data_IF_703847294673
#
_entry.id   IF_703847294673
#
_cell.length_a   1.000
_cell.length_b   1.000
_cell.length_c   1.000
_cell.angle_alpha   90.00
_cell.angle_beta   90.00
_cell.angle_gamma   90.00
#
_symmetry.space_group_name_H-M   'P 1'
#
loop_
_entity.id
_entity.type
_entity.pdbx_description
1 polymer ?
#
# COMPACT_ATOMS: atom_id res chain seq x y z
N UNK A 1 3.34 -7.87 9.60
CA UNK A 1 2.90 -6.78 10.21
C UNK A 1 3.00 -5.75 9.46
N UNK A 2 2.21 -5.44 8.27
CA UNK A 2 2.32 -4.26 7.49
C UNK A 2 2.67 -3.37 8.34
N UNK A 3 3.14 -2.14 8.25
CA UNK A 3 3.92 -1.07 7.90
C UNK A 3 4.30 0.35 7.39
N UNK A 4 3.80 1.12 7.48
CA UNK A 4 4.56 2.54 6.91
C UNK A 4 5.44 3.49 7.65
N UNK A 5 6.38 3.77 7.79
CA UNK A 5 6.86 4.70 8.49
C UNK A 5 6.52 4.40 10.21
N UNK A 6 6.66 3.06 10.86
CA UNK A 6 5.92 3.01 11.93
C UNK A 6 4.26 3.00 12.31
N UNK A 7 3.93 3.57 11.11
CA UNK A 7 1.97 3.90 11.29
C UNK A 7 1.47 2.19 11.28
N UNK A 8 0.74 1.68 11.88
CA UNK A 8 -0.15 0.71 11.60
C UNK A 8 -1.44 0.79 12.22
N UNK A 9 -2.40 -0.55 11.20
CA UNK A 9 -3.57 -0.31 11.84
C UNK A 9 -3.94 -1.83 12.54
N UNK A 10 -4.73 -1.49 13.58
CA UNK A 10 -5.16 -2.70 14.37
C UNK A 10 -6.84 -2.59 14.49
N UNK A 11 -7.34 -3.83 14.55
CA UNK A 11 -8.76 -4.06 14.04
C UNK A 11 -9.47 -3.28 12.91
N UNK A 12 -8.83 -4.07 11.61
CA UNK A 12 -8.98 -3.11 10.23
C UNK A 12 -10.63 -4.32 10.16
N UNK A 13 -11.20 -3.47 9.73
CA UNK A 13 -12.85 -4.33 9.66
C UNK A 13 -12.89 -4.02 8.40
N UNK A 14 -13.66 -4.28 7.39
CA UNK A 14 -13.80 -3.76 5.48
C UNK A 14 -15.52 -3.86 5.90
N UNK A 15 -15.96 -2.56 5.17
CA UNK A 15 -17.80 -2.78 4.89
C UNK A 15 -17.87 -2.87 2.72
N UNK A 16 -18.22 -3.51 3.04
CA UNK A 16 -18.59 -3.48 1.59
C UNK A 16 -19.77 -3.23 0.82
N UNK A 17 -20.10 -1.53 0.61
CA UNK A 17 -21.27 -1.07 0.56
C UNK A 17 -21.87 -1.35 -0.57
N UNK A 18 -23.45 -1.12 -0.58
CA UNK A 18 -23.93 -1.24 -1.99
C UNK A 18 -23.80 -1.10 -3.37
N UNK A 19 -22.53 0.26 -3.69
CA UNK A 19 -21.84 0.34 -4.93
C UNK A 19 -20.69 -0.29 -4.73
N UNK A 20 -20.36 -0.68 -4.33
CA UNK A 20 -19.20 -1.83 -4.64
C UNK A 20 -17.69 -1.09 -3.83
N UNK A 21 -17.83 -0.14 -3.44
CA UNK A 21 -16.61 0.81 -2.70
C UNK A 21 -17.01 -0.03 -1.09
N UNK A 22 -15.66 -0.49 -1.65
CA UNK A 22 -14.74 -0.84 0.33
C UNK A 22 -14.36 0.12 1.19
N UNK A 23 -15.04 -0.17 1.96
CA UNK A 23 -14.77 1.37 3.05
C UNK A 23 -13.89 0.28 4.48
N UNK A 24 -12.69 0.89 4.72
CA UNK A 24 -11.92 0.25 5.40
C UNK A 24 -11.97 1.12 6.78
N UNK A 25 -12.00 0.55 7.98
CA UNK A 25 -11.64 1.19 9.33
C UNK A 25 -10.90 0.40 10.13
N UNK A 26 -10.38 1.55 10.90
CA UNK A 26 -9.53 1.12 11.85
C UNK A 26 -8.68 2.15 13.54
N UNK A 27 -8.38 1.11 14.40
CA UNK A 27 -7.46 1.99 14.83
C UNK A 27 -6.08 2.02 14.29
N UNK A 28 -5.25 3.39 14.45
CA UNK A 28 -4.59 4.01 13.51
C UNK A 28 -3.33 3.82 15.55
N UNK A 29 -1.78 3.37 15.09
CA UNK A 29 -1.02 3.47 15.72
C UNK A 29 0.19 3.80 15.31
N UNK A 30 1.15 5.00 16.40
CA UNK A 30 2.36 5.28 15.67
C UNK A 30 3.09 4.84 16.68
N UNK A 31 4.11 3.99 16.01
CA UNK A 31 5.13 3.14 16.91
C UNK A 31 5.00 2.46 17.80
N UNK A 32 3.67 1.97 17.73
CA UNK A 32 2.71 1.01 18.70
C UNK A 32 2.15 1.52 19.67
N UNK A 33 1.81 2.98 19.82
CA UNK A 33 1.10 3.69 20.50
C UNK A 33 -0.12 4.12 19.73
N UNK A 34 -1.12 3.70 20.37
CA UNK A 34 -2.64 4.16 19.23
C UNK A 34 -2.29 5.56 19.97
N UNK A 35 -3.24 6.06 18.15
CA UNK A 35 -3.05 7.23 18.05
C UNK A 35 -5.06 7.87 18.58
N UNK A 36 -6.07 6.93 17.74
CA UNK A 36 -7.28 7.03 17.69
C UNK A 36 -7.94 5.54 16.59
N UNK A 37 -8.90 6.22 16.46
CA UNK A 37 -9.76 5.43 14.89
C UNK A 37 -9.76 6.56 13.69
N UNK A 38 -9.61 5.39 13.04
CA UNK A 38 -10.04 6.53 11.66
C UNK A 38 -10.85 5.04 10.54
N UNK A 39 -11.47 5.75 9.69
CA UNK A 39 -12.73 4.97 9.00
C UNK A 39 -12.26 5.88 7.63
N UNK A 40 -12.04 5.24 6.15
CA UNK A 40 -12.19 5.63 5.17
C UNK A 40 -13.53 6.19 4.77
N UNK A 41 -13.33 7.88 4.25
CA UNK A 41 -14.90 8.18 3.47
C UNK A 41 -15.31 7.52 2.21
N UNK A 42 -16.83 7.75 2.60
CA UNK A 42 -17.20 7.20 1.18
C UNK A 42 -17.37 7.75 -0.26
N UNK A 43 -17.65 6.80 -1.06
CA UNK A 43 -17.20 7.29 -2.37
C UNK A 43 -15.48 8.75 -2.80
N UNK A 44 -14.84 7.94 -2.27
CA UNK A 44 -13.14 9.09 -2.32
C UNK A 44 -13.57 10.37 -1.50
N UNK A 45 -14.91 10.12 -0.57
CA UNK A 45 -14.27 11.33 0.49
C UNK A 45 -13.32 11.40 1.62
N UNK A 46 -13.31 12.60 2.01
CA UNK A 46 -12.47 12.97 3.17
C UNK A 46 -12.73 11.59 4.35
N UNK A 47 -11.26 11.21 4.89
CA UNK A 47 -11.14 10.03 5.78
C UNK A 47 -11.65 10.66 6.99
N UNK A 48 -12.62 9.79 7.63
CA UNK A 48 -12.68 10.53 9.67
C UNK A 48 -11.64 10.11 10.52
N UNK A 49 -11.10 11.05 11.19
CA UNK A 49 -9.92 10.86 11.94
C UNK A 49 -11.04 11.20 13.53
N UNK A 50 -10.67 10.37 14.42
CA UNK A 50 -11.23 10.41 15.69
C UNK A 50 -9.50 10.58 16.79
N UNK A 51 -8.86 11.40 15.80
CA UNK A 51 -7.40 11.82 16.47
C UNK A 51 -7.19 12.77 15.46
N UNK A 52 -6.18 13.89 15.90
CA UNK A 52 -5.59 14.66 15.45
C UNK A 52 -4.13 14.30 14.34
N UNK A 53 -4.84 14.32 12.86
CA UNK A 53 -3.93 13.36 11.69
C UNK A 53 -2.78 14.35 11.38
N UNK A 54 -2.16 15.58 12.14
CA UNK A 54 -1.40 15.84 12.38
C UNK A 54 -0.09 15.24 12.79
N UNK A 55 -0.61 14.02 13.57
CA UNK A 55 0.45 13.28 14.30
C UNK A 55 1.20 12.34 12.93
N UNK A 56 0.66 12.05 11.94
CA UNK A 56 0.65 11.08 10.52
C UNK A 56 1.84 12.04 9.53
N UNK A 57 1.43 13.50 9.79
CA UNK A 57 2.17 14.38 8.85
C UNK A 57 3.44 13.94 8.55
N UNK A 58 4.43 13.60 9.79
CA UNK A 58 6.22 13.35 9.03
C UNK A 58 6.19 12.19 8.69
N UNK A 59 5.52 11.00 8.82
CA UNK A 59 5.32 9.66 8.35
C UNK A 59 4.71 9.59 6.77
N UNK A 60 3.88 10.33 6.84
CA UNK A 60 3.21 10.52 5.53
C UNK A 60 3.80 11.17 4.47
N UNK A 61 4.74 12.30 4.76
CA UNK A 61 5.52 12.63 3.75
C UNK A 61 6.85 12.29 3.66
N UNK A 62 7.51 11.56 4.31
CA UNK A 62 8.61 10.58 3.99
C UNK A 62 7.97 9.56 2.96
N UNK A 63 7.08 8.93 3.61
CA UNK A 63 6.31 7.87 2.48
C UNK A 63 6.25 8.46 1.18
N UNK A 64 6.05 9.75 0.93
CA UNK A 64 5.16 10.58 -0.24
C UNK A 64 7.10 10.95 -1.16
N UNK A 65 7.99 11.02 -0.34
CA UNK A 65 8.93 11.33 -1.06
C UNK A 65 9.84 10.24 -1.53
N UNK A 66 10.00 9.18 -0.90
CA UNK A 66 10.12 7.69 -1.49
C UNK A 66 9.52 7.06 -2.39
N UNK A 67 8.44 7.54 -2.68
CA UNK A 67 7.46 7.34 -3.63
C UNK A 67 8.55 7.26 -4.94
N UNK A 68 8.07 6.43 -6.24
CA UNK A 68 8.96 6.95 -7.58
C UNK A 68 7.70 7.32 -8.67
N UNK A 69 7.91 7.76 -9.51
CA UNK A 69 7.71 9.07 -10.23
C UNK A 69 5.84 8.83 -10.80
N UNK A 70 5.76 7.24 -11.05
CA UNK A 70 4.67 6.46 -11.62
C UNK A 70 3.44 6.22 -10.21
N UNK A 71 4.24 6.36 -8.59
CA UNK A 71 3.20 6.09 -7.44
C UNK A 71 3.21 7.88 -7.90
N UNK A 72 3.57 8.57 -7.67
CA UNK A 72 3.52 10.07 -7.68
C UNK A 72 2.66 10.40 -8.71
N UNK A 73 2.40 10.00 -9.75
CA UNK A 73 1.80 10.51 -10.79
C UNK A 73 0.02 10.13 -10.58
N UNK A 74 -0.05 8.60 -9.98
CA UNK A 74 -1.18 8.16 -9.82
C UNK A 74 -1.94 8.94 -9.00
N UNK A 75 -1.32 9.26 -7.84
CA UNK A 75 -1.80 9.64 -6.59
C UNK A 75 -2.15 11.56 -6.87
N UNK A 76 -0.89 12.30 -7.69
CA UNK A 76 -1.46 13.61 -8.25
C UNK A 76 -2.25 13.77 -8.95
N UNK A 77 -2.46 12.58 -10.35
CA UNK A 77 -3.97 12.42 -11.42
C UNK A 77 -5.24 12.43 -10.75
N UNK A 78 -5.29 11.91 -9.49
CA UNK A 78 -6.39 11.49 -8.97
C UNK A 78 -7.31 12.42 -8.47
N UNK A 79 -5.90 13.77 -7.88
CA UNK A 79 -6.21 14.63 -7.51
C UNK A 79 -6.62 16.07 -8.57
N UNK A 80 -5.81 15.94 -9.72
CA UNK A 80 -6.00 16.85 -10.26
C UNK A 80 -7.44 16.96 -11.25
N UNK A 81 -8.02 15.73 -11.18
CA UNK A 81 -9.23 15.21 -11.59
C UNK A 81 -10.21 16.34 -11.15
N UNK A 82 -10.12 16.30 -9.76
CA UNK A 82 -11.21 16.97 -8.96
C UNK A 82 -10.96 18.67 -8.50
N UNK A 83 -10.06 19.13 -9.21
CA UNK A 83 -9.92 20.34 -9.52
C UNK A 83 -9.62 21.12 -8.47
N UNK A 84 -9.59 20.41 -7.13
CA UNK A 84 -8.75 20.96 -5.47
C UNK A 84 -7.65 20.11 -5.53
N UNK A 85 -6.43 20.66 -4.99
CA UNK A 85 -5.41 19.90 -4.61
C UNK A 85 -5.49 20.01 -3.25
N UNK A 86 -5.54 19.24 -2.70
CA UNK A 86 -5.76 19.18 -1.14
C UNK A 86 -5.18 17.44 -0.97
N UNK A 87 -3.74 17.06 -1.41
CA UNK A 87 -3.19 15.15 -1.14
C UNK A 87 -3.38 15.65 0.29
N UNK A 88 -4.41 14.89 1.18
CA UNK A 88 -4.21 14.60 2.43
C UNK A 88 -3.16 13.45 2.38
N UNK A 89 -1.62 13.62 2.42
CA UNK A 89 -0.79 12.68 2.54
C UNK A 89 -0.74 11.44 3.56
N UNK A 90 -1.73 11.66 4.79
CA UNK A 90 -2.09 10.94 5.65
C UNK A 90 -3.28 10.12 5.07
N UNK A 91 -4.56 10.32 4.35
CA UNK A 91 -5.29 9.74 3.18
C UNK A 91 -4.27 9.01 2.19
N UNK A 92 -3.41 9.16 1.89
CA UNK A 92 -2.67 8.23 1.06
C UNK A 92 -2.07 7.30 1.58
N UNK A 93 -1.30 7.32 2.41
CA UNK A 93 -0.31 6.62 3.50
C UNK A 93 -1.60 5.50 4.16
N UNK A 94 -2.74 5.98 4.43
CA UNK A 94 -3.40 4.70 5.36
C UNK A 94 -4.19 3.99 4.32
N UNK A 95 -4.25 4.80 2.55
CA UNK A 95 -4.94 3.59 1.86
C UNK A 95 -3.71 2.69 1.50
N UNK A 96 -2.67 3.15 1.20
CA UNK A 96 -1.39 2.11 0.83
C UNK A 96 -1.36 1.08 2.18
N UNK A 97 -1.65 1.46 2.90
CA UNK A 97 -1.10 0.65 4.77
C UNK A 97 -2.51 -0.50 4.60
N UNK A 98 -3.64 0.15 3.81
CA UNK A 98 -4.72 -0.81 3.93
C UNK A 98 -4.85 -1.97 2.45
N UNK A 99 -3.85 -1.06 1.47
CA UNK A 99 -3.43 -2.09 0.75
C UNK A 99 -2.49 -2.95 0.66
N UNK A 100 -1.50 -3.05 1.53
CA UNK A 100 -0.14 -3.10 2.10
C UNK A 100 -0.39 -4.92 3.30
N UNK A 101 -1.86 -4.63 3.93
CA UNK A 101 -2.21 -5.47 5.12
C UNK A 101 -3.15 -6.34 3.94
N UNK A 102 -3.58 -6.10 3.04
CA UNK A 102 -4.25 -7.12 2.29
C UNK A 102 -2.86 -7.95 1.09
N UNK A 103 -2.08 -7.35 0.74
CA UNK A 103 -1.47 -8.21 -0.10
C UNK A 103 -0.56 -8.83 1.10
N UNK A 104 -0.11 -8.73 1.94
CA UNK A 104 0.54 -8.98 3.35
C UNK A 104 -0.01 -10.51 3.75
N UNK A 105 -1.69 -10.02 3.85
CA UNK A 105 -2.64 -11.36 3.91
C UNK A 105 -2.62 -12.66 2.78
N UNK A 106 -2.62 -11.93 2.02
CA UNK A 106 -2.68 -12.84 0.80
C UNK A 106 -0.92 -13.92 0.35
N UNK A 107 0.09 -12.97 0.67
CA UNK A 107 1.46 -13.45 0.86
C UNK A 107 1.65 -14.50 1.93
N UNK A 108 1.05 -13.81 3.13
CA UNK A 108 1.13 -15.40 4.06
C UNK A 108 0.01 -16.53 4.08
N UNK A 109 -1.17 -16.31 2.97
CA UNK A 109 -1.62 -17.08 2.59
C UNK A 109 -0.92 -18.42 1.69
N UNK A 110 0.00 -17.75 0.62
CA UNK A 110 0.52 -18.56 -0.57
C UNK A 110 1.58 -19.42 0.35
N UNK A 111 2.62 -18.73 1.26
CA UNK A 111 3.44 -19.03 1.73
C UNK A 111 3.37 -20.37 2.52
N UNK A 112 2.49 -20.77 2.86
CA UNK A 112 1.69 -21.92 3.36
C UNK A 112 2.11 -23.27 2.32
N UNK A 113 1.57 -22.88 1.47
CA UNK A 113 2.30 -23.84 0.25
C UNK A 113 3.94 -23.47 0.03
N UNK A 114 4.64 -23.19 -0.01
CA UNK A 114 6.06 -22.83 -0.08
C UNK A 114 6.20 -21.17 0.06
N UNK A 115 7.75 -21.40 -0.46
CA UNK A 115 8.21 -20.75 -0.57
C UNK A 115 8.14 -19.69 -2.06
N UNK A 116 7.61 -18.27 -1.54
CA UNK A 116 6.90 -17.48 -2.57
C UNK A 116 7.20 -15.96 -2.90
N UNK A 117 7.24 -15.37 -4.12
CA UNK A 117 7.51 -14.27 -3.87
C UNK A 117 5.99 -13.39 -4.63
N UNK A 118 5.52 -12.47 -4.21
CA UNK A 118 4.28 -11.95 -4.12
C UNK A 118 4.55 -10.26 -5.03
N UNK A 119 4.09 -10.53 -6.13
CA UNK A 119 4.65 -9.55 -7.18
C UNK A 119 3.30 -8.40 -7.54
N UNK A 120 3.33 -7.13 -7.31
CA UNK A 120 2.20 -5.98 -7.85
C UNK A 120 3.50 -5.47 -9.19
N UNK A 121 2.38 -5.33 -10.22
CA UNK A 121 2.93 -4.76 -11.27
C UNK A 121 1.59 -3.79 -12.15
N UNK A 122 1.96 -3.10 -13.11
CA UNK A 122 0.72 -2.31 -13.80
C UNK A 122 1.75 -2.37 -15.57
N UNK A 123 1.12 -2.28 -16.63
CA UNK A 123 0.91 -2.23 -17.53
C UNK A 123 1.72 -0.76 -17.95
N UNK A 124 2.75 -0.63 -18.91
CA UNK A 124 4.04 0.56 -19.21
C UNK A 124 2.82 1.13 -20.42
N UNK A 125 2.43 1.80 -20.88
CA UNK A 125 1.77 2.80 -21.54
C UNK A 125 2.33 2.58 -22.66
N UNK A 126 2.60 2.94 -24.12
CA UNK A 126 3.13 2.90 -25.08
C UNK A 126 2.87 4.79 -25.35
N UNK A 127 3.54 5.34 -25.79
CA UNK A 127 3.80 6.70 -26.45
C UNK A 127 2.22 7.13 -26.75
N UNK A 128 1.73 5.95 -27.65
CA UNK A 128 0.74 6.31 -28.57
C UNK A 128 -0.58 6.18 -27.12
N UNK A 129 -0.24 5.13 -26.07
CA UNK A 129 -1.51 5.09 -25.33
C UNK A 129 -1.42 6.64 -24.51
N UNK A 130 -0.27 6.77 -24.13
CA UNK A 130 -0.27 8.11 -23.38
C UNK A 130 -0.70 9.87 -23.67
N UNK A 131 -0.18 9.95 -25.36
CA UNK A 131 -1.25 10.87 -26.44
C UNK A 131 -2.45 10.61 -26.30
N UNK A 132 -2.84 8.98 -26.58
CA UNK A 132 -4.59 8.83 -26.66
C UNK A 132 -5.70 9.04 -25.37
N UNK A 133 -4.50 8.97 -24.51
CA UNK A 133 -5.55 9.04 -22.81
C UNK A 133 -4.21 9.35 -21.63
N UNK A 134 -4.09 10.63 -21.91
CA UNK A 134 -2.75 10.85 -20.63
C UNK A 134 -3.36 10.91 -19.29
N UNK A 135 -5.00 11.25 -18.99
CA UNK A 135 -4.70 10.62 -17.77
C UNK A 135 -5.28 9.34 -17.11
N UNK A 136 -5.27 8.41 -18.00
CA UNK A 136 -5.85 7.21 -17.39
C UNK A 136 -4.30 6.38 -16.79
N UNK A 137 -4.52 5.41 -15.19
CA UNK A 137 -3.84 4.92 -14.96
C UNK A 137 -4.07 3.44 -15.33
N UNK A 138 -3.08 2.62 -15.67
CA UNK A 138 -3.60 1.34 -15.94
C UNK A 138 -3.41 0.78 -14.45
N UNK A 139 -4.25 -0.48 -14.31
CA UNK A 139 -5.11 -0.94 -13.11
C UNK A 139 -3.34 -1.50 -12.14
N UNK A 140 -3.48 -1.80 -11.20
CA UNK A 140 -2.17 -2.55 -10.27
C UNK A 140 -2.98 -3.87 -10.47
N UNK A 141 -2.16 -4.67 -11.03
CA UNK A 141 -2.40 -5.93 -11.35
C UNK A 141 -1.43 -6.94 -10.08
N UNK A 142 -1.73 -7.91 -9.73
CA UNK A 142 -0.69 -8.91 -8.66
C UNK A 142 -0.76 -10.38 -9.26
N UNK A 143 0.52 -10.88 -8.65
CA UNK A 143 0.56 -12.26 -9.14
C UNK A 143 1.79 -13.20 -7.97
N UNK A 144 1.61 -14.13 -7.77
CA UNK A 144 2.36 -15.02 -6.69
C UNK A 144 3.09 -16.01 -7.82
N UNK A 145 4.55 -16.34 -7.71
CA UNK A 145 5.24 -16.88 -7.97
C UNK A 145 5.55 -17.73 -6.84
N UNK A 146 5.76 -19.65 -6.77
CA UNK A 146 5.92 -20.20 -6.10
C UNK A 146 7.26 -20.36 -6.20
N UNK A 147 8.21 -19.42 -6.00
CA UNK A 147 9.26 -19.28 -5.95
C UNK A 147 9.41 -18.06 -5.70
N UNK A 148 11.13 -18.17 -4.50
CA UNK A 148 11.92 -16.93 -3.38
C UNK A 148 12.93 -17.21 -3.44
N UNK A 149 13.75 -16.16 -3.50
CA UNK A 149 13.49 -14.52 -3.70
C UNK A 149 13.95 -14.52 -5.56
N UNK A 150 13.12 -13.43 -5.71
CA UNK A 150 12.71 -12.84 -7.14
C UNK A 150 13.31 -11.63 -7.49
N UNK A 151 14.14 -11.60 -8.50
CA UNK A 151 14.72 -10.12 -8.83
C UNK A 151 13.81 -9.97 -9.84
N UNK A 152 13.94 -8.70 -9.88
CA UNK A 152 12.92 -7.43 -10.97
C UNK A 152 13.02 -8.00 -12.40
N UNK A 153 14.15 -8.05 -13.34
CA UNK A 153 14.40 -8.66 -14.33
C UNK A 153 13.57 -10.14 -14.66
N UNK A 154 13.84 -11.26 -13.88
CA UNK A 154 13.56 -12.16 -14.09
C UNK A 154 12.14 -12.23 -13.83
N UNK A 155 10.95 -11.33 -12.61
CA UNK A 155 9.58 -11.53 -12.95
C UNK A 155 9.39 -10.54 -13.77
N UNK A 156 9.86 -9.56 -14.73
CA UNK A 156 9.48 -8.97 -15.87
C UNK A 156 8.96 -9.60 -17.29
N UNK A 157 10.19 -10.92 -17.37
CA UNK A 157 10.07 -12.30 -17.79
C UNK A 157 9.66 -12.88 -18.15
N UNK A 158 9.02 -13.21 -16.67
CA UNK A 158 8.04 -14.31 -16.43
C UNK A 158 6.44 -13.94 -16.71
N UNK A 159 6.37 -12.73 -16.31
CA UNK A 159 5.13 -11.65 -16.43
C UNK A 159 4.66 -11.95 -18.14
N UNK A 160 5.57 -11.85 -18.60
CA UNK A 160 5.43 -12.23 -20.62
C UNK A 160 5.45 -13.46 -20.97
N UNK A 161 6.12 -14.16 -20.44
CA UNK A 161 6.35 -15.29 -21.01
C UNK A 161 5.01 -16.00 -19.99
N UNK A 162 4.24 -15.66 -19.28
CA UNK A 162 2.69 -16.22 -18.97
C UNK A 162 1.61 -15.46 -19.50
N UNK A 163 1.93 -14.52 -20.57
CA UNK A 163 1.64 -13.74 -20.96
C UNK A 163 0.00 -12.97 -20.19
N UNK A 164 0.96 -12.46 -19.14
CA UNK A 164 -0.02 -11.70 -18.17
C UNK A 164 -0.14 -9.86 -18.53
N UNK A 165 0.94 -9.68 -18.59
CA UNK A 165 1.55 -8.31 -19.66
C UNK A 165 2.26 -8.41 -20.41
N UNK A 166 2.71 -7.85 -21.32
CA UNK A 166 3.50 -7.84 -22.54
C UNK A 166 4.31 -6.70 -22.26
N UNK A 167 4.37 -5.24 -21.68
CA UNK A 167 4.86 -4.29 -21.16
C UNK A 167 4.91 -4.11 -19.68
N UNK A 168 5.46 -5.26 -18.76
CA UNK A 168 5.12 -4.88 -17.30
C UNK A 168 5.79 -3.73 -17.03
N UNK A 169 5.58 -3.37 -15.99
CA UNK A 169 6.22 -2.13 -15.16
C UNK A 169 5.71 -2.72 -13.58
N UNK A 170 7.03 -3.73 -13.01
CA UNK A 170 6.77 -4.33 -11.68
C UNK A 170 7.01 -2.70 -11.03
N UNK A 171 5.95 -3.14 -9.86
CA UNK A 171 6.04 -1.81 -8.83
C UNK A 171 6.33 -2.30 -7.76
N UNK A 172 6.26 -3.36 -7.34
CA UNK A 172 6.95 -3.73 -5.93
C UNK A 172 6.67 -5.22 -6.12
N UNK A 173 8.07 -6.18 -4.78
CA UNK A 173 8.32 -7.75 -5.10
C UNK A 173 8.35 -7.18 -3.56
N UNK A 174 7.79 -8.72 -3.02
CA UNK A 174 7.73 -9.30 -1.48
C UNK A 174 8.07 -10.60 -1.74
N UNK A 175 8.96 -10.84 -1.23
CA UNK A 175 10.41 -11.73 -1.48
C UNK A 175 10.04 -12.53 0.20
N UNK A 176 9.38 -11.60 1.40
CA UNK A 176 9.61 -12.05 2.63
C UNK A 176 8.25 -11.11 3.53
N UNK A 177 8.13 -11.92 4.65
CA UNK A 177 7.16 -11.00 5.61
C UNK A 177 8.03 -9.46 5.60
N UNK A 178 9.17 -9.15 5.86
CA UNK A 178 9.79 -7.82 6.05
C UNK A 178 9.51 -6.89 5.45
N UNK A 179 9.27 -7.48 4.03
CA UNK A 179 9.17 -6.67 2.56
C UNK A 179 7.78 -5.16 2.77
N UNK A 180 7.02 -5.69 3.72
CA UNK A 180 5.55 -5.08 4.33
C UNK A 180 5.77 -4.18 5.01
N UNK A 181 6.87 -3.87 5.43
CA UNK A 181 7.46 -3.14 6.49
C UNK A 181 8.23 -2.20 5.33
N UNK A 182 7.99 -0.75 5.40
CA UNK A 182 8.46 0.23 4.74
C UNK A 182 9.06 1.43 5.87
N UNK A 183 10.63 1.96 5.78
CA UNK A 183 10.56 2.85 6.07
C UNK A 183 11.04 2.56 7.87
N UNK A 184 11.20 1.48 7.90
CA UNK A 184 11.86 0.59 9.01
C UNK A 184 11.36 -0.55 9.96
N UNK A 185 11.61 -1.25 10.88
CA UNK A 185 10.48 -1.75 11.72
C UNK A 185 10.70 -1.14 12.86
N UNK A 186 9.16 -0.35 13.37
CA UNK A 186 8.78 0.07 14.60
C UNK A 186 9.19 -0.71 15.54
N UNK A 187 10.41 -0.14 16.72
CA UNK A 187 11.28 0.05 17.87
C UNK A 187 10.43 -1.02 18.35
N UNK A 188 11.00 -2.37 18.46
CA UNK A 188 10.50 -3.27 19.36
C UNK A 188 9.76 -2.61 20.95
N UNK A 189 9.29 -1.99 21.36
CA UNK A 189 8.82 -1.75 22.87
C UNK A 189 8.96 -2.90 23.65
N UNK A 190 10.41 -2.30 24.24
CA UNK A 190 11.35 -3.27 25.65
C UNK A 190 9.65 -3.27 26.55
N UNK A 191 9.02 -4.24 26.84
CA UNK A 191 8.49 -4.51 27.67
C UNK A 191 9.61 -4.46 29.11
N UNK A 192 9.84 -3.03 29.64
CA UNK A 192 10.08 -3.18 30.80
C UNK A 192 9.09 -4.55 31.70
N UNK A 193 10.15 -5.59 32.39
CA UNK A 193 9.50 -6.45 33.57
C UNK A 193 9.33 -5.13 34.49
N UNK A 194 8.47 -5.19 34.88
CA UNK A 194 7.67 -4.73 36.23
C UNK A 194 8.16 -5.34 37.02
N UNK A 195 9.62 -5.15 37.58
CA UNK A 195 9.52 -5.94 39.87
C UNK A 195 9.21 -5.45 40.14
N UNK A 196 7.81 -7.01 40.14
CA UNK A 196 6.80 -6.71 41.51
C UNK A 196 8.14 -6.63 42.62
N UNK A 197 8.12 -6.13 43.52
CA UNK A 197 8.69 -5.99 44.57
C UNK A 197 7.39 -6.49 45.84
#
# INVERSE_FOLDING_TARGET
MASIYGVTISGMTKITGTGQSVLAQGTVCLNGRKLGFWSQGDFGGPSIYQFDPFCLRNPAQKYYEQMDRAQKEVYGMLYCQSGKICVDFCDVLLADLVTQMDLETEYMKNLKDGPCTLVTFQHRKTASEEASQPYSVPPIKKVCFLQSPMGKPEIEDLIIKRNLDDSPNVVRIYNSPDDFVIGGCPAKIKRSKARSR
#
